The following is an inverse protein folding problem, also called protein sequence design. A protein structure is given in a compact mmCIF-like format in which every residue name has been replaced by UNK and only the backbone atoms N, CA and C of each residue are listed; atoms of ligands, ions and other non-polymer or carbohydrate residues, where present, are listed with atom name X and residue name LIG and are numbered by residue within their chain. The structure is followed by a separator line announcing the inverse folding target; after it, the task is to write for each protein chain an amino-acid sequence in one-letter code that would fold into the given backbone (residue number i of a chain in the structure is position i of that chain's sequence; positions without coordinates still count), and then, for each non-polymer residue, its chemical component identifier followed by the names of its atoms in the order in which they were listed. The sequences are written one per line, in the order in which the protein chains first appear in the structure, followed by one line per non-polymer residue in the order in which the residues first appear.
data_IF_240561500766
#
_entry.id   IF_240561500766
#
_cell.length_a   1.000
_cell.length_b   1.000
_cell.length_c   1.000
_cell.angle_alpha   90.00
_cell.angle_beta   90.00
_cell.angle_gamma   90.00
#
_symmetry.space_group_name_H-M   'P 1'
#
loop_
_entity.id
_entity.type
_entity.pdbx_description
1 polymer ?
#
# COMPACT_ATOMS: atom_id res chain seq x y z
N UNK A 1 -61.24 -32.22 51.08
CA UNK A 1 -63.13 -31.25 51.81
C UNK A 1 -62.06 -30.50 52.09
N UNK A 2 -62.67 -28.81 51.31
CA UNK A 2 -62.88 -27.90 51.42
C UNK A 2 -62.42 -26.86 52.28
N UNK A 3 -62.38 -25.88 52.43
CA UNK A 3 -62.62 -24.78 51.39
C UNK A 3 -61.81 -23.58 51.83
N UNK A 4 -61.22 -22.68 51.18
CA UNK A 4 -61.80 -21.58 51.16
C UNK A 4 -62.64 -20.45 52.41
N UNK A 5 -62.27 -19.10 52.47
CA UNK A 5 -62.18 -17.95 51.99
C UNK A 5 -62.31 -17.01 53.25
N UNK A 6 -61.82 -15.68 52.72
CA UNK A 6 -61.96 -14.39 53.68
C UNK A 6 -60.73 -13.60 54.14
N UNK A 7 -60.06 -12.71 54.41
CA UNK A 7 -60.48 -11.38 53.92
C UNK A 7 -60.37 -10.13 54.68
N UNK A 8 -59.77 -9.40 54.24
CA UNK A 8 -59.78 -7.85 54.19
C UNK A 8 -58.67 -7.05 55.26
N UNK A 9 -57.93 -6.34 55.53
CA UNK A 9 -57.15 -5.34 55.78
C UNK A 9 -56.56 -4.63 57.06
N UNK A 10 -55.73 -4.25 57.46
CA UNK A 10 -55.35 -3.37 57.97
C UNK A 10 -54.14 -2.62 57.79
N UNK A 11 -53.92 -1.44 57.37
CA UNK A 11 -52.81 -0.45 56.86
C UNK A 11 -51.98 -0.08 58.53
N UNK A 12 -50.59 -0.75 58.79
CA UNK A 12 -49.99 0.26 59.17
C UNK A 12 -48.33 0.65 58.91
N UNK A 13 -47.96 1.62 58.79
CA UNK A 13 -47.00 2.19 58.34
C UNK A 13 -45.50 1.74 59.31
N UNK A 14 -43.98 1.33 58.59
CA UNK A 14 -42.86 1.59 59.53
C UNK A 14 -41.94 1.55 58.39
N UNK A 15 -41.14 2.65 58.09
CA UNK A 15 -40.22 3.37 57.68
C UNK A 15 -39.13 1.80 57.41
N UNK A 16 -38.25 1.57 56.24
CA UNK A 16 -36.89 0.77 56.08
C UNK A 16 -36.27 2.28 54.94
N UNK A 17 -35.02 2.34 55.13
CA UNK A 17 -34.32 3.49 54.32
C UNK A 17 -33.58 2.78 53.11
N UNK A 18 -34.01 3.90 52.11
CA UNK A 18 -33.27 3.36 50.43
C UNK A 18 -32.12 4.49 50.37
N UNK A 19 -30.78 4.36 50.50
CA UNK A 19 -29.32 4.70 50.44
C UNK A 19 -29.33 5.12 49.24
N UNK A 20 -29.73 6.44 48.79
CA UNK A 20 -29.08 6.81 48.05
C UNK A 20 -27.87 6.78 47.00
N UNK A 21 -28.55 6.78 45.48
CA UNK A 21 -27.49 7.61 44.37
C UNK A 21 -26.19 8.00 44.69
N UNK A 22 -25.19 6.46 44.27
CA UNK A 22 -23.79 6.96 44.13
C UNK A 22 -23.73 7.67 42.94
N UNK A 23 -22.83 8.47 43.22
CA UNK A 23 -22.29 8.83 41.35
C UNK A 23 -21.39 8.15 40.74
N UNK A 24 -21.19 8.08 39.64
CA UNK A 24 -19.89 7.53 39.20
C UNK A 24 -18.47 8.12 39.46
N UNK A 25 -17.65 7.44 39.77
CA UNK A 25 -16.02 7.95 39.81
C UNK A 25 -15.49 9.14 38.76
N UNK A 26 -15.05 10.40 38.99
CA UNK A 26 -14.78 11.55 37.69
C UNK A 26 -14.04 11.02 36.93
N UNK A 27 -14.30 11.19 35.95
CA UNK A 27 -13.80 11.26 34.12
C UNK A 27 -12.10 11.95 34.51
N UNK A 28 -11.06 10.76 34.51
CA UNK A 28 -9.63 11.17 34.22
C UNK A 28 -10.00 11.67 33.02
N UNK A 29 -9.54 13.29 32.66
CA UNK A 29 -8.95 13.96 31.78
C UNK A 29 -7.95 13.66 31.04
N UNK A 30 -7.96 12.78 30.23
CA UNK A 30 -6.63 12.85 29.32
C UNK A 30 -6.70 14.20 28.80
N UNK A 31 -5.92 15.07 29.73
CA UNK A 31 -5.50 16.40 28.81
C UNK A 31 -4.84 15.97 27.53
N UNK A 32 -6.18 16.21 26.28
CA UNK A 32 -5.33 16.22 25.18
C UNK A 32 -4.08 17.44 24.86
N UNK A 33 -3.17 16.84 24.40
CA UNK A 33 -1.69 17.51 24.47
C UNK A 33 -1.91 17.84 22.59
N UNK A 34 -2.68 19.31 22.92
CA UNK A 34 -2.66 20.16 21.83
C UNK A 34 -1.77 19.86 21.03
N UNK A 35 -1.89 19.55 19.78
CA UNK A 35 -0.47 19.49 18.80
C UNK A 35 0.06 20.80 18.57
N UNK A 36 1.21 20.26 18.62
CA UNK A 36 1.97 21.25 18.40
C UNK A 36 1.26 21.94 16.77
N UNK A 37 1.15 23.16 16.29
CA UNK A 37 0.81 23.35 14.83
C UNK A 37 1.74 22.52 14.07
N UNK A 38 1.30 21.92 13.11
CA UNK A 38 2.33 21.54 12.14
C UNK A 38 2.97 22.57 11.73
N UNK A 39 4.10 22.48 11.70
CA UNK A 39 5.12 23.89 11.14
C UNK A 39 5.01 23.86 9.36
N UNK A 40 4.35 25.04 9.13
CA UNK A 40 4.03 25.11 7.45
C UNK A 40 4.95 23.59 6.58
N UNK A 41 4.43 23.43 5.67
CA UNK A 41 5.30 22.36 4.56
C UNK A 41 6.88 22.40 4.72
N UNK A 42 7.27 21.33 5.55
CA UNK A 42 8.56 21.39 5.30
C UNK A 42 9.38 21.44 3.96
N UNK A 43 10.26 21.83 3.43
CA UNK A 43 10.83 21.34 2.78
C UNK A 43 11.14 20.14 2.15
N UNK A 44 11.13 19.60 0.74
CA UNK A 44 11.53 18.16 0.31
C UNK A 44 12.66 18.55 0.32
N UNK A 45 13.45 17.13 1.02
CA UNK A 45 15.07 16.71 1.04
C UNK A 45 15.35 16.97 -0.44
N UNK A 46 16.63 17.38 -0.60
CA UNK A 46 17.33 17.64 -1.71
C UNK A 46 17.48 16.34 -2.16
N UNK A 47 17.43 15.91 -3.31
CA UNK A 47 17.81 14.49 -4.05
C UNK A 47 19.31 14.05 -3.87
N UNK A 48 19.06 12.50 -3.57
CA UNK A 48 20.78 11.86 -3.70
C UNK A 48 21.00 11.63 -4.85
N UNK A 49 22.18 11.56 -5.06
CA UNK A 49 22.77 11.52 -6.44
C UNK A 49 22.62 9.61 -6.51
N UNK A 50 22.10 9.49 -7.38
CA UNK A 50 21.71 8.19 -8.12
C UNK A 50 22.99 7.10 -8.15
N UNK A 51 22.98 6.16 -7.32
CA UNK A 51 23.59 4.94 -7.07
C UNK A 51 24.84 5.14 -5.62
N UNK A 52 24.35 6.31 -5.26
CA UNK A 52 24.96 6.37 -3.82
C UNK A 52 25.31 5.55 -2.82
N UNK A 53 26.33 4.60 -2.84
CA UNK A 53 26.38 3.69 -2.06
C UNK A 53 26.51 4.06 -0.35
N UNK A 54 25.89 3.27 0.52
CA UNK A 54 25.62 3.79 1.82
C UNK A 54 25.91 2.72 2.41
N UNK A 55 26.13 3.22 4.35
CA UNK A 55 26.26 1.96 5.21
C UNK A 55 24.99 2.43 5.82
N UNK A 56 24.41 1.61 6.17
CA UNK A 56 22.85 0.95 7.04
C UNK A 56 23.13 0.67 7.94
N UNK A 57 21.96 0.78 9.13
CA UNK A 57 22.21 -0.40 10.59
C UNK A 57 21.83 -2.18 9.75
N UNK A 58 22.60 -2.48 10.99
CA UNK A 58 21.79 -4.30 10.51
C UNK A 58 20.27 -4.37 10.75
N UNK A 59 19.56 -3.62 11.37
CA UNK A 59 18.66 -3.83 11.52
C UNK A 59 17.55 -2.23 11.46
N UNK A 60 16.59 -2.17 10.92
CA UNK A 60 15.77 -0.98 10.77
C UNK A 60 14.34 -1.39 11.77
N UNK A 61 14.38 -2.12 13.10
CA UNK A 61 13.56 -3.13 14.01
C UNK A 61 13.18 -1.91 14.66
N UNK A 62 13.75 -0.67 14.31
CA UNK A 62 13.27 0.69 15.83
C UNK A 62 12.17 0.89 14.88
N UNK A 63 12.39 1.38 13.32
CA UNK A 63 11.12 1.49 12.75
C UNK A 63 9.69 0.81 12.54
N UNK A 64 9.60 -0.32 13.28
CA UNK A 64 8.13 -1.14 13.03
C UNK A 64 7.13 0.06 14.09
N UNK A 65 6.27 -0.32 14.15
CA UNK A 65 5.31 0.99 14.54
C UNK A 65 3.95 -0.11 14.88
N UNK A 66 4.50 -1.29 15.26
CA UNK A 66 3.46 -2.23 16.17
C UNK A 66 4.65 -3.47 16.41
N UNK A 67 4.29 -3.90 17.39
CA UNK A 67 5.02 -5.67 18.06
C UNK A 67 4.76 -6.27 16.89
N UNK A 68 5.99 -6.93 15.98
CA UNK A 68 5.60 -8.56 14.82
C UNK A 68 5.03 -9.73 15.94
N UNK A 69 4.27 -10.09 15.12
CA UNK A 69 2.99 -11.22 15.87
C UNK A 69 3.86 -12.55 16.49
N UNK A 70 4.22 -12.26 17.82
CA UNK A 70 4.80 -12.80 18.71
C UNK A 70 4.00 -14.60 19.29
N UNK A 71 4.58 -15.24 19.71
CA UNK A 71 4.21 -16.70 20.08
C UNK A 71 2.37 -16.91 20.52
N UNK A 72 2.16 -16.36 21.19
CA UNK A 72 0.62 -16.03 21.56
C UNK A 72 -0.22 -15.93 20.33
N UNK A 73 -0.12 -14.93 19.39
CA UNK A 73 -0.46 -14.55 18.01
C UNK A 73 -0.42 -16.13 17.33
N UNK A 74 0.61 -16.61 17.08
CA UNK A 74 1.19 -18.24 16.75
C UNK A 74 -0.06 -18.72 17.05
N UNK A 75 0.09 -19.01 18.38
CA UNK A 75 -0.54 -20.30 18.90
C UNK A 75 -2.09 -20.00 18.54
N UNK A 76 -3.02 -18.46 18.87
CA UNK A 76 -3.93 -18.78 18.32
C UNK A 76 -4.31 -18.04 16.95
N UNK A 77 -3.53 -18.37 15.76
CA UNK A 77 -3.28 -18.64 14.55
C UNK A 77 -3.67 -20.18 14.22
N UNK A 78 -2.92 -20.76 14.81
CA UNK A 78 -2.88 -22.39 14.88
C UNK A 78 -3.90 -23.05 15.63
N UNK A 79 -4.74 -21.91 16.35
CA UNK A 79 -6.54 -22.70 16.93
C UNK A 79 -7.56 -22.11 16.33
N UNK A 80 -7.56 -21.06 15.71
CA UNK A 80 -8.63 -20.23 14.59
C UNK A 80 -8.20 -21.15 13.33
N UNK A 81 -7.41 -20.74 12.59
CA UNK A 81 -7.52 -21.74 11.00
C UNK A 81 -7.98 -21.55 9.92
N UNK A 82 -7.27 -19.91 9.43
CA UNK A 82 -6.88 -20.25 8.35
C UNK A 82 -6.21 -19.23 7.62
N UNK A 83 -5.24 -19.20 6.76
CA UNK A 83 -4.22 -18.69 5.92
C UNK A 83 -4.92 -18.25 4.55
N UNK A 84 -6.11 -18.48 4.04
CA UNK A 84 -6.92 -18.65 3.01
C UNK A 84 -8.26 -19.10 3.07
N UNK A 85 -9.18 -18.17 1.98
CA UNK A 85 -10.69 -18.89 2.14
C UNK A 85 -10.85 -20.13 2.28
N UNK A 86 -11.86 -20.39 2.19
CA UNK A 86 -12.70 -21.51 2.40
C UNK A 86 -13.12 -21.96 0.39
N UNK A 87 -13.36 -23.10 -0.08
CA UNK A 87 -14.06 -23.14 -1.13
C UNK A 87 -15.07 -22.26 -1.71
N UNK A 88 -16.29 -21.63 -0.73
CA UNK A 88 -16.98 -20.06 -1.19
C UNK A 88 -16.07 -19.34 -1.04
N UNK A 89 -15.25 -18.61 -0.81
CA UNK A 89 -14.45 -18.08 -0.56
C UNK A 89 -13.48 -17.82 -2.15
N UNK A 90 -13.36 -18.89 -2.89
CA UNK A 90 -12.54 -19.14 -3.93
C UNK A 90 -13.72 -19.54 -5.16
N UNK A 91 -14.77 -19.53 -5.17
CA UNK A 91 -15.84 -19.51 -5.86
C UNK A 91 -16.03 -18.61 -7.07
N UNK A 92 -15.98 -17.09 -6.48
CA UNK A 92 -16.25 -16.28 -7.26
C UNK A 92 -14.83 -15.95 -8.50
N UNK A 93 -13.28 -16.77 -8.41
CA UNK A 93 -12.63 -16.52 -9.20
C UNK A 93 -13.08 -16.02 -10.26
N UNK A 94 -13.58 -16.65 -11.20
CA UNK A 94 -13.76 -16.31 -12.79
C UNK A 94 -14.74 -15.75 -12.67
N UNK A 95 -15.49 -14.40 -11.76
CA UNK A 95 -16.02 -13.30 -11.65
C UNK A 95 -14.66 -11.91 -10.96
N UNK A 96 -13.59 -12.62 -11.41
CA UNK A 96 -12.45 -11.29 -10.89
C UNK A 96 -12.47 -10.37 -12.27
N UNK A 97 -12.18 -9.34 -12.09
CA UNK A 97 -12.12 -8.61 -13.42
C UNK A 97 -11.23 -8.45 -14.53
N UNK A 98 -10.44 -8.94 -15.33
CA UNK A 98 -9.68 -9.52 -15.75
C UNK A 98 -9.83 -8.58 -17.15
N UNK A 99 -9.34 -7.48 -17.58
CA UNK A 99 -9.13 -6.80 -19.05
C UNK A 99 -8.05 -6.77 -19.65
N UNK A 100 -7.26 -7.83 -20.19
CA UNK A 100 -5.76 -7.01 -21.01
C UNK A 100 -5.81 -6.67 -22.00
N UNK A 101 -5.45 -5.52 -22.23
CA UNK A 101 -5.08 -4.58 -23.59
C UNK A 101 -3.75 -3.89 -23.51
N UNK A 102 -3.79 -3.50 -24.93
CA UNK A 102 -2.36 -2.51 -25.03
C UNK A 102 -2.27 -1.56 -24.12
N UNK A 103 -0.89 -1.67 -23.64
CA UNK A 103 -0.53 -0.03 -23.15
C UNK A 103 -0.94 1.07 -23.83
N UNK A 104 -1.20 2.07 -22.98
CA UNK A 104 -1.82 3.65 -24.00
C UNK A 104 -0.31 3.98 -24.02
N UNK A 105 -0.72 4.81 -25.27
CA UNK A 105 0.40 5.65 -26.14
C UNK A 105 0.39 7.55 -25.52
N UNK A 106 1.30 7.32 -24.81
CA UNK A 106 1.10 9.00 -24.30
C UNK A 106 2.51 9.22 -24.09
N UNK A 107 2.74 10.84 -24.34
CA UNK A 107 3.73 11.80 -24.57
C UNK A 107 4.82 12.23 -22.83
N UNK A 108 5.47 13.20 -22.98
CA UNK A 108 5.91 12.86 -21.24
C UNK A 108 5.03 13.77 -20.60
N UNK A 109 4.20 14.44 -20.91
CA UNK A 109 3.08 15.98 -20.14
C UNK A 109 1.71 14.92 -20.18
N UNK A 110 1.60 13.31 -20.17
CA UNK A 110 0.29 12.68 -19.43
C UNK A 110 1.17 11.46 -18.93
N UNK A 111 0.23 11.22 -17.70
CA UNK A 111 0.76 10.23 -16.46
C UNK A 111 -0.43 9.20 -17.35
N UNK A 112 0.35 7.62 -17.44
CA UNK A 112 -0.82 7.02 -17.24
C UNK A 112 -0.54 5.41 -16.50
N UNK A 113 -1.21 4.74 -15.92
CA UNK A 113 -1.12 3.58 -15.26
C UNK A 113 -1.94 2.63 -15.76
N UNK A 114 -1.19 1.01 -15.85
CA UNK A 114 -1.28 0.11 -16.08
C UNK A 114 -1.80 -1.05 -15.29
N UNK A 115 -2.37 -1.44 -14.43
CA UNK A 115 -2.32 -2.68 -13.64
C UNK A 115 -1.89 -3.71 -14.13
N UNK A 116 -0.90 -4.37 -14.17
CA UNK A 116 -0.41 -5.61 -14.14
C UNK A 116 -0.98 -7.11 -13.23
N UNK A 117 -1.97 -6.37 -11.82
CA UNK A 117 -1.76 -7.60 -10.83
C UNK A 117 -0.60 -7.18 -9.48
N UNK A 118 -1.65 -7.63 -8.32
CA UNK A 118 -1.14 -7.39 -6.79
C UNK A 118 -0.71 -5.88 -6.99
N UNK A 119 0.38 -5.95 -6.35
CA UNK A 119 0.92 -4.05 -6.61
C UNK A 119 2.06 -3.78 -7.69
N UNK A 120 2.05 -4.98 -8.67
CA UNK A 120 2.73 -4.65 -10.06
C UNK A 120 1.74 -3.34 -11.09
N UNK A 121 2.14 -2.51 -11.15
CA UNK A 121 2.13 -1.42 -11.91
C UNK A 121 3.18 -0.71 -13.18
N UNK A 122 2.44 -0.89 -14.15
CA UNK A 122 3.87 -0.14 -15.12
C UNK A 122 2.70 1.38 -15.00
N UNK A 123 3.85 2.47 -14.36
CA UNK A 123 3.92 3.79 -14.45
C UNK A 123 4.12 4.66 -15.36
N UNK A 124 3.73 5.09 -16.52
CA UNK A 124 4.08 6.15 -17.49
C UNK A 124 3.71 7.83 -16.55
N UNK A 125 4.95 8.29 -16.65
CA UNK A 125 5.19 9.59 -16.06
C UNK A 125 6.67 10.45 -16.31
N UNK A 126 6.31 11.61 -16.73
CA UNK A 126 7.59 12.81 -17.28
C UNK A 126 7.95 11.27 -18.22
N UNK A 127 7.63 10.90 -19.01
CA UNK A 127 8.39 10.02 -20.34
C UNK A 127 9.18 9.04 -19.63
N UNK A 128 9.12 8.87 -18.35
CA UNK A 128 9.61 7.68 -18.07
C UNK A 128 8.55 6.32 -17.80
N UNK A 129 9.22 4.84 -17.94
CA UNK A 129 8.04 4.08 -17.47
C UNK A 129 9.16 3.50 -15.84
N UNK A 130 8.54 3.25 -15.41
CA UNK A 130 8.46 2.88 -14.08
C UNK A 130 7.57 1.71 -13.58
N UNK A 131 8.11 0.64 -13.13
CA UNK A 131 7.68 -0.42 -12.70
C UNK A 131 7.37 -0.49 -11.38
N UNK A 132 6.75 -1.00 -10.79
CA UNK A 132 6.05 -0.91 -8.69
C UNK A 132 6.22 -2.37 -8.99
N UNK A 133 7.00 -2.68 -7.53
CA UNK A 133 7.28 -4.11 -7.41
C UNK A 133 6.87 -5.24 -8.22
N UNK A 134 7.74 -5.12 -9.49
CA UNK A 134 7.19 -6.05 -10.62
C UNK A 134 7.44 -7.47 -10.05
N UNK A 135 6.08 -8.42 -10.19
CA UNK A 135 6.20 -9.74 -10.39
C UNK A 135 4.92 -10.10 -11.25
N UNK A 136 5.95 -10.67 -12.36
CA UNK A 136 5.54 -11.65 -13.34
C UNK A 136 5.43 -13.10 -13.44
N UNK A 137 5.83 -13.71 -11.92
CA UNK A 137 5.78 -15.36 -11.63
C UNK A 137 4.39 -15.46 -11.48
N UNK A 138 4.02 -16.46 -12.35
CA UNK A 138 3.20 -17.47 -11.78
C UNK A 138 2.72 -17.97 -10.41
N UNK A 139 4.15 -18.13 -10.34
CA UNK A 139 4.22 -18.63 -8.04
C UNK A 139 4.89 -17.37 -7.76
N UNK A 140 4.50 -17.27 -6.18
CA UNK A 140 5.78 -16.58 -5.59
C UNK A 140 6.04 -17.71 -4.24
N UNK A 141 7.08 -17.69 -3.55
CA UNK A 141 7.63 -18.66 -3.02
C UNK A 141 6.30 -18.96 -1.55
N UNK A 142 5.60 -19.86 -1.23
CA UNK A 142 4.89 -19.96 -0.38
C UNK A 142 3.61 -19.64 -0.40
N UNK A 143 3.14 -19.52 -1.90
CA UNK A 143 1.71 -19.39 -1.90
C UNK A 143 1.24 -20.08 -2.95
N UNK A 144 -0.16 -20.59 -3.25
CA UNK A 144 -0.45 -21.29 -4.55
C UNK A 144 -0.06 -20.27 -6.13
N UNK A 145 -0.41 -20.82 -7.22
CA UNK A 145 -0.42 -19.92 -8.12
C UNK A 145 -1.34 -18.57 -8.21
N UNK A 146 -0.75 -17.87 -9.22
CA UNK A 146 -2.06 -16.31 -9.22
C UNK A 146 -3.06 -17.09 -9.91
N UNK A 147 -3.94 -16.85 -8.92
CA UNK A 147 -5.78 -16.81 -9.49
C UNK A 147 -5.84 -15.96 -10.53
N UNK A 148 -5.78 -14.80 -11.22
CA UNK A 148 -5.42 -13.88 -11.94
C UNK A 148 -4.63 -13.78 -12.90
N UNK A 149 -4.08 -14.08 -14.38
CA UNK A 149 -3.39 -13.83 -14.78
C UNK A 149 -2.38 -12.40 -15.13
N UNK A 150 -1.40 -12.46 -15.74
CA UNK A 150 -0.42 -11.15 -15.53
C UNK A 150 -1.59 -9.86 -16.64
N UNK A 151 -1.70 -9.18 -16.24
CA UNK A 151 -2.60 -8.32 -17.37
C UNK A 151 -1.95 -7.50 -18.09
N UNK A 152 -0.90 -7.26 -18.00
CA UNK A 152 0.17 -6.88 -18.91
C UNK A 152 1.45 -7.72 -19.40
N UNK A 153 1.25 -8.33 -20.74
CA UNK A 153 2.52 -8.85 -21.19
C UNK A 153 3.79 -8.57 -21.38
N UNK A 154 4.63 -9.53 -20.58
CA UNK A 154 6.08 -8.54 -20.96
C UNK A 154 6.72 -8.25 -21.61
N UNK A 155 6.68 -9.11 -23.07
CA UNK A 155 6.60 -8.45 -24.42
C UNK A 155 6.39 -7.44 -24.96
N UNK A 156 5.12 -6.97 -24.10
CA UNK A 156 4.11 -5.54 -24.75
C UNK A 156 4.57 -4.22 -23.96
N UNK A 157 5.85 -4.83 -22.61
CA UNK A 157 6.67 -3.67 -22.04
C UNK A 157 7.17 -2.67 -22.93
N UNK A 158 7.62 -1.51 -22.51
CA UNK A 158 8.31 -0.56 -23.47
C UNK A 158 9.47 -0.66 -22.56
N UNK A 159 10.27 -0.05 -23.09
CA UNK A 159 11.81 0.31 -22.22
C UNK A 159 11.20 0.51 -20.95
N UNK A 160 11.99 0.11 -19.90
CA UNK A 160 11.69 0.09 -18.41
C UNK A 160 12.54 1.09 -17.95
N UNK A 161 12.88 2.40 -17.55
CA UNK A 161 13.71 3.50 -17.52
C UNK A 161 13.52 3.16 -15.89
N UNK A 162 12.86 2.71 -15.26
CA UNK A 162 12.97 2.31 -13.29
C UNK A 162 12.21 1.25 -13.17
N UNK A 163 12.57 0.53 -11.84
CA UNK A 163 11.71 -0.02 -10.65
C UNK A 163 12.11 0.86 -9.36
N UNK A 164 10.52 0.71 -9.17
CA UNK A 164 10.90 1.26 -7.50
C UNK A 164 10.00 -0.38 -6.84
N UNK A 165 10.44 -0.29 -5.82
CA UNK A 165 10.15 -1.40 -4.82
C UNK A 165 10.08 -0.78 -3.61
N UNK A 166 9.22 -1.54 -2.95
CA UNK A 166 8.27 -1.12 -1.25
C UNK A 166 9.31 -1.46 -0.58
N UNK A 167 9.27 -3.26 -0.74
CA UNK A 167 10.31 -3.74 0.79
C UNK A 167 10.21 -5.04 0.03
N UNK A 168 10.88 -6.08 0.73
CA UNK A 168 11.47 -7.14 0.49
C UNK A 168 10.40 -8.49 0.14
N UNK A 169 9.60 -8.25 0.79
CA UNK A 169 8.58 -9.83 0.85
C UNK A 169 8.52 -10.63 -1.05
N UNK A 170 8.12 -11.60 -0.79
CA UNK A 170 8.51 -12.57 -2.01
C UNK A 170 7.55 -12.06 -3.32
N UNK A 171 6.01 -11.52 -2.72
CA UNK A 171 5.29 -11.09 -3.55
C UNK A 171 5.18 -9.62 -4.17
N UNK A 172 6.25 -9.18 -3.43
CA UNK A 172 6.78 -7.37 -4.24
C UNK A 172 8.09 -7.52 -4.52
N UNK A 173 9.41 -8.57 -4.33
CA UNK A 173 10.05 -8.67 -4.73
C UNK A 173 10.85 -9.96 -5.24
N UNK A 174 10.18 -9.84 -6.61
CA UNK A 174 10.40 -11.46 -7.34
C UNK A 174 11.62 -11.44 -8.43
N UNK A 175 12.25 -12.73 -7.94
CA UNK A 175 13.89 -12.61 -8.15
C UNK A 175 13.99 -13.25 -9.81
N UNK A 176 12.90 -13.56 -10.65
CA UNK A 176 12.55 -14.36 -11.60
C UNK A 176 11.76 -13.22 -12.78
N UNK A 177 11.33 -11.79 -12.38
CA UNK A 177 11.10 -11.33 -12.95
C UNK A 177 12.09 -9.98 -12.92
N UNK A 178 12.55 -9.61 -11.49
CA UNK A 178 13.88 -8.74 -12.02
C UNK A 178 15.58 -9.37 -13.11
N UNK A 179 14.92 -10.57 -13.22
CA UNK A 179 16.13 -11.30 -13.75
C UNK A 179 16.02 -11.11 -15.27
N UNK A 180 14.88 -10.79 -15.69
CA UNK A 180 14.67 -10.45 -16.69
C UNK A 180 15.16 -9.24 -17.76
N UNK A 181 15.06 -8.11 -16.57
CA UNK A 181 16.08 -6.79 -16.57
C UNK A 181 16.88 -6.23 -16.60
N UNK A 182 17.44 -5.57 -18.01
CA UNK A 182 18.93 -5.11 -17.93
C UNK A 182 19.58 -4.69 -16.68
N UNK A 183 20.86 -5.00 -16.82
CA UNK A 183 21.61 -5.05 -15.18
C UNK A 183 22.00 -3.60 -14.92
N UNK A 184 21.89 -2.47 -16.25
CA UNK A 184 22.03 -1.17 -16.12
C UNK A 184 20.48 -0.28 -15.76
N UNK A 185 19.48 -0.97 -15.40
CA UNK A 185 17.94 -0.49 -15.22
C UNK A 185 17.92 0.52 -13.82
N UNK A 186 17.99 1.05 -13.66
CA UNK A 186 18.24 1.98 -12.36
C UNK A 186 16.65 1.54 -11.61
N UNK A 187 17.10 0.87 -10.21
CA UNK A 187 16.58 0.61 -9.20
C UNK A 187 16.44 1.06 -8.37
N UNK A 188 15.05 1.91 -7.78
CA UNK A 188 14.83 2.76 -6.12
C UNK A 188 14.64 1.47 -5.27
N UNK A 189 15.17 1.57 -3.97
CA UNK A 189 14.71 0.53 -3.12
C UNK A 189 14.94 1.10 -2.16
N UNK A 190 14.09 0.32 -0.96
CA UNK A 190 14.93 1.32 0.45
C UNK A 190 15.85 0.62 1.15
N UNK A 191 16.37 0.83 2.50
CA UNK A 191 17.58 1.50 2.89
C UNK A 191 18.02 -0.34 3.17
N UNK A 192 19.29 -0.41 2.98
CA UNK A 192 19.80 -1.94 3.33
C UNK A 192 19.39 -2.88 2.15
N UNK A 193 18.78 -2.71 1.05
CA UNK A 193 17.70 -3.63 0.60
C UNK A 193 19.07 -3.55 -1.04
N UNK A 194 20.01 -2.51 -1.13
CA UNK A 194 20.65 -2.59 -2.09
C UNK A 194 21.16 -3.78 -2.53
N UNK A 195 22.45 -4.61 -1.41
CA UNK A 195 23.01 -5.38 -1.31
C UNK A 195 22.71 -6.64 -1.68
N UNK A 196 20.87 -6.67 -1.86
CA UNK A 196 20.55 -7.82 -2.53
C UNK A 196 20.55 -7.65 -4.49
N UNK A 197 20.52 -6.40 -4.73
CA UNK A 197 20.38 -5.72 -5.98
C UNK A 197 21.56 -6.13 -6.71
N UNK A 198 23.09 -5.78 -5.99
CA UNK A 198 24.12 -5.63 -6.67
C UNK A 198 24.72 -7.49 -6.38
N UNK A 199 24.26 -7.88 -5.74
CA UNK A 199 24.72 -9.71 -6.03
C UNK A 199 23.92 -10.30 -6.98
N UNK A 200 22.86 -9.43 -7.64
CA UNK A 200 22.61 -10.18 -9.00
C UNK A 200 23.10 -8.85 -10.42
N UNK A 201 24.32 -8.33 -9.49
CA UNK A 201 24.81 -7.48 -11.15
C UNK A 201 24.08 -6.60 -11.40
N UNK A 202 23.16 -5.79 -10.66
CA UNK A 202 22.36 -4.53 -10.99
C UNK A 202 23.27 -3.43 -10.53
N UNK A 203 23.70 -2.36 -11.67
CA UNK A 203 24.62 -1.73 -11.54
C UNK A 203 24.34 -0.22 -10.95
N UNK A 204 22.92 0.16 -11.21
CA UNK A 204 22.23 1.71 -10.83
C UNK A 204 21.24 1.03 -9.69
N UNK A 205 21.54 0.86 -8.53
CA UNK A 205 20.85 0.94 -7.24
C UNK A 205 20.94 1.90 -6.34
N UNK A 206 19.73 2.36 -5.65
CA UNK A 206 19.63 3.49 -5.25
C UNK A 206 19.15 3.36 -4.26
N UNK A 207 20.12 3.39 -3.34
CA UNK A 207 18.49 3.07 -1.59
C UNK A 207 18.40 4.25 -0.90
N UNK A 208 17.27 4.50 -0.48
CA UNK A 208 16.75 5.78 0.27
C UNK A 208 16.26 5.39 1.47
N UNK A 209 16.70 5.86 2.62
CA UNK A 209 15.51 6.55 3.85
C UNK A 209 14.47 6.65 3.66
N UNK A 210 13.35 6.92 4.61
CA UNK A 210 12.21 7.60 4.76
C UNK A 210 12.27 9.03 4.50
N UNK A 211 11.50 9.81 3.76
CA UNK A 211 11.43 10.97 3.22
C UNK A 211 13.19 11.75 2.52
N UNK A 212 13.82 11.19 1.79
CA UNK A 212 14.97 10.75 1.24
C UNK A 212 14.12 10.94 -0.16
N UNK A 213 15.04 11.30 -1.36
CA UNK A 213 14.76 11.68 -2.25
C UNK A 213 15.51 10.86 -3.76
N UNK A 214 15.70 10.64 -4.68
CA UNK A 214 16.52 10.62 -5.79
C UNK A 214 15.39 10.99 -7.21
N UNK A 215 16.45 11.84 -7.88
CA UNK A 215 15.96 12.10 -9.65
C UNK A 215 16.49 11.25 -10.79
N UNK A 216 15.37 10.97 -11.59
CA UNK A 216 15.83 10.22 -13.04
C UNK A 216 15.15 10.87 -14.02
N UNK A 217 16.48 11.88 -14.54
CA UNK A 217 15.97 12.38 -16.24
C UNK A 217 15.73 11.31 -17.39
N UNK A 218 14.91 11.09 -17.95
CA UNK A 218 14.47 10.52 -19.30
C UNK A 218 16.03 10.24 -19.99
N UNK A 219 16.10 9.60 -20.27
CA UNK A 219 17.58 9.01 -21.27
C UNK A 219 17.10 9.80 -22.88
N UNK A 220 18.29 9.82 -23.79
CA UNK A 220 17.76 10.16 -25.13
C UNK A 220 16.94 9.03 -25.72
N UNK A 221 16.29 9.51 -26.66
CA UNK A 221 15.76 8.46 -27.69
C UNK A 221 14.14 7.21 -26.51
N UNK A 222 14.39 7.95 -25.37
CA UNK A 222 13.17 7.37 -24.91
C UNK A 222 11.15 7.56 -25.57
N UNK A 223 10.69 5.88 -25.39
CA UNK A 223 9.64 6.07 -26.56
C UNK A 223 8.63 7.27 -26.10
N UNK A 224 8.33 7.81 -27.36
CA UNK A 224 6.93 9.16 -27.26
C UNK A 224 7.61 10.33 -27.61
N UNK A 225 8.92 10.87 -27.86
CA UNK A 225 9.39 12.15 -28.31
C UNK A 225 9.93 12.34 -30.00
N UNK A 226 9.13 12.99 -30.60
CA UNK A 226 10.11 13.51 -31.90
C UNK A 226 11.31 14.00 -31.23
N UNK A 227 12.76 13.95 -32.10
CA UNK A 227 13.61 14.29 -32.33
C UNK A 227 13.54 15.62 -33.30
N UNK A 228 13.23 16.74 -32.47
CA UNK A 228 13.38 18.00 -33.26
C UNK A 228 14.21 19.24 -32.34
N UNK A 229 15.10 19.58 -32.68
CA UNK A 229 15.90 20.64 -32.25
C UNK A 229 15.95 21.35 -30.55
N UNK A 230 16.42 20.89 -30.23
CA UNK A 230 16.73 21.83 -28.84
C UNK A 230 17.85 21.09 -27.91
N UNK A 231 18.83 21.12 -27.74
CA UNK A 231 20.00 20.65 -26.62
C UNK A 231 19.58 21.00 -25.17
N UNK A 232 18.59 21.12 -24.74
CA UNK A 232 18.23 20.90 -23.70
C UNK A 232 17.66 19.69 -22.93
N UNK A 233 18.32 19.62 -21.37
CA UNK A 233 17.92 18.63 -20.53
C UNK A 233 16.49 18.67 -20.18
N UNK A 234 16.16 16.82 -20.50
CA UNK A 234 14.51 16.87 -20.60
C UNK A 234 14.44 16.94 -18.57
N UNK A 235 13.29 17.00 -18.43
CA UNK A 235 12.84 17.49 -16.94
C UNK A 235 13.13 16.08 -16.50
N UNK A 236 13.36 15.55 -14.91
CA UNK A 236 13.68 14.87 -14.23
C UNK A 236 12.21 14.25 -13.66
N UNK A 237 11.77 13.15 -12.88
CA UNK A 237 11.01 12.67 -12.22
C UNK A 237 11.66 12.65 -10.85
N UNK A 238 11.01 12.65 -10.07
CA UNK A 238 11.71 12.76 -8.52
C UNK A 238 10.86 11.59 -7.84
N UNK A 239 11.56 10.58 -7.46
CA UNK A 239 11.47 9.45 -6.29
C UNK A 239 11.45 9.54 -5.00
N UNK A 240 10.63 9.70 -4.10
CA UNK A 240 10.60 9.88 -2.77
C UNK A 240 9.91 8.69 -2.13
N UNK A 241 11.13 8.63 -1.42
CA UNK A 241 10.75 7.36 -0.31
C UNK A 241 10.13 7.58 0.92
N UNK A 242 8.98 7.18 0.83
CA UNK A 242 7.88 7.58 2.56
C UNK A 242 7.51 6.36 3.46
N UNK A 243 7.45 6.41 4.74
CA UNK A 243 7.32 5.66 5.67
C UNK A 243 5.66 4.80 5.13
N UNK A 244 5.49 3.21 5.83
CA UNK A 244 4.74 2.94 5.86
C UNK A 244 4.67 1.85 7.19
N UNK A 245 3.48 1.55 7.59
CA UNK A 245 3.07 0.61 8.93
C UNK A 245 3.35 -0.88 8.02
N UNK A 246 4.07 -1.39 8.34
CA UNK A 246 5.33 -2.41 7.45
C UNK A 246 5.98 -2.93 7.96
N UNK A 247 6.76 -4.37 7.86
CA UNK A 247 7.54 -4.20 7.78
C UNK A 247 8.58 -5.45 7.20
N UNK A 248 10.02 -6.20 7.12
CA UNK A 248 10.66 -7.25 5.99
C UNK A 248 10.66 -7.92 6.39
N UNK A 249 11.00 -9.42 5.64
CA UNK A 249 11.45 -10.12 5.78
C UNK A 249 11.72 -11.40 4.27
N UNK A 250 12.87 -11.98 4.48
CA UNK A 250 12.93 -13.17 2.99
C UNK A 250 13.11 -14.51 3.61
N UNK A 251 14.57 -14.63 4.47
CA UNK A 251 15.14 -15.45 5.01
C UNK A 251 14.47 -15.91 7.13
N UNK A 252 14.48 -16.59 7.40
CA UNK A 252 14.93 -16.89 9.12
C UNK A 252 15.42 -16.05 9.68
N UNK A 253 16.62 -15.61 9.66
CA UNK A 253 17.15 -14.81 9.94
C UNK A 253 17.52 -13.43 9.43
N UNK A 254 16.26 -12.50 9.05
CA UNK A 254 17.22 -11.08 8.35
C UNK A 254 15.38 -9.80 8.29
N UNK A 255 14.41 -10.98 9.18
CA UNK A 255 13.28 -9.68 9.64
C UNK A 255 14.10 -8.31 10.09
N UNK A 256 13.28 -7.17 9.46
CA UNK A 256 13.77 -5.92 9.65
C UNK A 256 15.07 -5.65 9.33
N UNK A 257 15.93 -6.56 8.20
CA UNK A 257 17.62 -6.22 8.21
C UNK A 257 17.83 -5.11 6.71
N UNK A 258 16.06 -4.91 6.22
CA UNK A 258 15.77 -3.57 4.96
C UNK A 258 15.01 -3.06 5.77
N UNK A 259 14.67 -1.70 5.15
CA UNK A 259 13.73 -0.55 5.34
C UNK A 259 12.59 -1.07 4.30
N UNK A 260 11.46 -0.56 4.78
CA UNK A 260 10.10 -1.26 3.68
C UNK A 260 9.58 0.84 3.47
N UNK A 261 8.50 0.35 3.01
CA UNK A 261 8.08 2.17 2.72
C UNK A 261 7.24 2.01 1.08
N UNK A 262 6.19 3.79 1.02
CA UNK A 262 5.94 3.81 -0.50
C UNK A 262 6.87 4.94 -1.11
N UNK A 263 6.80 4.84 -2.47
CA UNK A 263 7.12 5.65 -3.10
C UNK A 263 6.04 7.30 -3.43
N UNK A 264 6.36 7.95 -3.41
CA UNK A 264 5.82 9.35 -4.13
C UNK A 264 6.66 9.98 -5.63
N UNK A 265 6.29 9.16 -6.87
CA UNK A 265 6.54 9.91 -7.93
C UNK A 265 6.42 11.06 -8.50
N UNK A 266 7.06 12.48 -8.60
CA UNK A 266 6.77 13.66 -8.94
C UNK A 266 7.15 13.90 -10.29
N UNK A 267 6.29 14.44 -11.27
CA UNK A 267 6.72 15.08 -12.57
C UNK A 267 6.72 16.18 -12.46
N UNK A 268 8.25 16.69 -13.19
CA UNK A 268 8.77 17.95 -13.41
C UNK A 268 7.32 18.98 -13.74
N UNK A 269 6.00 19.04 -13.84
CA UNK A 269 5.11 19.65 -13.71
C UNK A 269 4.37 19.80 -12.55
N UNK A 270 4.76 19.41 -11.35
CA UNK A 270 3.82 18.96 -10.09
C UNK A 270 3.22 17.22 -10.02
N UNK A 271 2.64 16.77 -10.93
CA UNK A 271 1.64 15.68 -10.90
C UNK A 271 2.51 15.02 -10.10
N UNK A 272 1.78 13.92 -9.24
CA UNK A 272 2.06 13.17 -8.21
C UNK A 272 1.64 11.76 -8.32
N UNK A 273 1.94 10.74 -8.56
CA UNK A 273 1.69 9.16 -8.14
C UNK A 273 1.97 8.79 -6.82
N UNK A 274 1.16 8.39 -5.78
CA UNK A 274 1.70 7.76 -4.66
C UNK A 274 1.56 5.87 -4.70
N UNK A 275 2.69 5.72 -4.94
CA UNK A 275 2.90 3.76 -4.40
C UNK A 275 2.79 3.48 -3.21
N UNK A 276 1.66 3.01 -2.55
CA UNK A 276 1.64 2.54 -1.05
C UNK A 276 3.20 1.94 -0.46
N UNK A 277 2.99 0.95 -1.50
CA UNK A 277 3.43 -0.55 -0.89
C UNK A 277 2.66 -1.47 0.05
N UNK A 278 3.04 -2.25 0.66
CA UNK A 278 1.96 -2.75 1.89
C UNK A 278 1.99 -1.74 3.04
N UNK A 279 0.82 -1.66 3.99
CA UNK A 279 0.73 -0.84 5.16
C UNK A 279 -0.54 -0.90 5.60
N UNK A 280 -0.50 -1.18 7.01
CA UNK A 280 -1.57 -0.84 7.65
C UNK A 280 -2.18 0.37 8.05
N UNK A 281 -3.10 1.01 8.33
CA UNK A 281 -3.81 1.90 9.08
C UNK A 281 -3.07 3.27 9.72
N UNK A 282 -2.89 4.13 9.75
CA UNK A 282 -2.37 4.96 10.07
C UNK A 282 -1.82 6.75 10.16
N UNK A 283 -1.18 7.22 10.78
CA UNK A 283 -0.29 8.34 10.96
C UNK A 283 -0.07 8.80 9.79
N UNK A 284 1.08 7.74 9.48
CA UNK A 284 1.50 8.49 7.76
C UNK A 284 0.88 8.69 6.89
N UNK A 285 -0.03 8.06 6.56
CA UNK A 285 -0.80 8.55 5.81
C UNK A 285 -1.07 10.48 5.43
N UNK A 286 -1.83 11.18 6.57
CA UNK A 286 -1.93 12.63 6.81
C UNK A 286 -0.31 13.38 6.97
N UNK A 287 0.42 12.85 7.76
CA UNK A 287 1.91 13.46 7.17
C UNK A 287 2.41 12.95 5.77
N UNK A 288 1.91 12.14 5.24
CA UNK A 288 2.48 12.10 3.65
C UNK A 288 1.83 13.20 2.78
N UNK A 289 0.24 13.06 3.55
CA UNK A 289 -0.65 14.20 2.54
C UNK A 289 -0.13 15.77 2.62
N UNK A 290 0.64 16.00 4.66
CA UNK A 290 0.48 17.17 4.81
C UNK A 290 1.93 17.56 3.59
N UNK A 291 2.83 16.78 3.75
CA UNK A 291 4.26 16.91 3.16
C UNK A 291 3.83 16.63 1.52
N UNK A 292 3.59 16.22 0.73
CA UNK A 292 2.88 15.91 -0.95
C UNK A 292 1.74 16.81 -0.78
N UNK A 293 1.54 17.94 -0.79
CA UNK A 293 -0.13 18.29 -1.01
C UNK A 293 -0.37 18.34 -2.65
N UNK A 294 -1.79 17.48 -2.82
CA UNK A 294 -2.40 17.43 -4.53
C UNK A 294 -1.59 16.41 -5.17
N UNK A 295 -1.59 15.13 -4.27
CA UNK A 295 -1.35 13.94 -5.17
C UNK A 295 -2.78 13.63 -5.80
N UNK A 296 -2.61 13.54 -7.17
CA UNK A 296 -3.15 13.25 -8.84
C UNK A 296 -3.61 11.72 -8.01
N UNK A 297 -2.93 10.73 -8.16
CA UNK A 297 -3.20 9.41 -7.46
C UNK A 297 -2.45 8.33 -6.62
N UNK A 298 -3.86 8.23 -5.89
CA UNK A 298 -2.96 6.70 -4.90
C UNK A 298 -2.79 5.48 -5.06
N UNK A 299 -2.25 4.94 -5.36
CA UNK A 299 -2.08 3.26 -5.50
C UNK A 299 -2.12 2.80 -4.30
N UNK A 300 -2.83 2.20 -3.52
CA UNK A 300 -3.27 1.83 -2.44
C UNK A 300 -3.90 0.27 -2.30
N UNK A 301 -3.31 -0.61 -1.26
CA UNK A 301 -3.33 -2.08 -1.36
C UNK A 301 -4.86 -2.22 -0.84
N UNK A 302 -5.70 -2.92 -0.88
CA UNK A 302 -7.20 -3.29 -0.51
C UNK A 302 -7.01 -4.89 0.05
N UNK A 303 -6.33 -5.67 -0.25
CA UNK A 303 -6.46 -6.80 0.17
C UNK A 303 -5.02 -7.51 1.36
N UNK A 304 -4.96 -8.89 1.60
CA UNK A 304 -4.23 -9.22 2.41
C UNK A 304 -4.46 -8.74 3.87
N UNK A 305 -5.84 -8.50 4.07
CA UNK A 305 -6.06 -7.97 5.31
C UNK A 305 -7.26 -8.95 6.58
N UNK A 306 -7.16 -10.49 6.39
CA UNK A 306 -7.91 -11.47 6.78
C UNK A 306 -7.04 -12.42 7.72
N UNK A 307 -7.31 -12.49 8.87
CA UNK A 307 -7.77 -12.37 9.98
C UNK A 307 -7.35 -10.62 10.45
N UNK A 308 -8.46 -9.57 10.75
CA UNK A 308 -8.00 -8.10 11.32
C UNK A 308 -7.03 -8.36 12.36
N UNK A 309 -7.12 -9.05 13.52
CA UNK A 309 -6.41 -8.73 14.51
C UNK A 309 -5.10 -9.72 14.46
N UNK A 310 -4.88 -9.98 13.08
CA UNK A 310 -3.74 -10.41 12.74
C UNK A 310 -2.93 -9.48 11.65
N UNK A 311 -3.33 -8.88 10.97
CA UNK A 311 -3.11 -8.12 9.78
C UNK A 311 -3.28 -6.62 9.82
N UNK A 312 -4.00 -6.19 10.78
CA UNK A 312 -4.48 -4.81 11.00
C UNK A 312 -3.43 -3.71 10.79
N UNK A 313 -2.22 -4.15 11.69
CA UNK A 313 -1.23 -3.23 12.07
C UNK A 313 -0.07 -2.88 10.62
N UNK A 314 -0.54 -4.10 9.87
CA UNK A 314 0.57 -4.19 8.34
C UNK A 314 0.27 -4.01 7.22
N UNK A 315 -1.30 -4.20 7.34
CA UNK A 315 -2.48 -4.17 5.87
C UNK A 315 -3.64 -3.82 6.06
N UNK A 316 -3.96 -2.56 5.12
CA UNK A 316 -5.33 -1.89 5.25
C UNK A 316 -5.96 -2.84 4.47
N UNK A 317 -7.50 -3.16 5.64
CA UNK A 317 -8.54 -3.29 5.07
C UNK A 317 -9.27 -1.93 3.65
N UNK A 318 -10.73 -2.62 2.86
CA UNK A 318 -11.06 -1.73 1.84
C UNK A 318 -11.22 -0.52 2.46
N UNK A 319 -12.15 -0.31 3.68
CA UNK A 319 -12.46 0.97 4.20
C UNK A 319 -11.40 2.08 4.40
N UNK A 320 -10.25 1.05 5.40
CA UNK A 320 -8.89 1.57 5.80
C UNK A 320 -8.51 2.26 4.52
N UNK A 321 -7.85 1.77 3.38
CA UNK A 321 -7.68 2.59 1.97
C UNK A 321 -8.66 3.66 1.72
N UNK A 322 -9.80 3.68 1.73
CA UNK A 322 -11.08 5.02 1.77
C UNK A 322 -10.32 5.79 2.38
N UNK A 323 -10.19 5.34 3.69
CA UNK A 323 -9.91 6.65 4.83
C UNK A 323 -8.47 7.03 4.29
N UNK A 324 -7.41 6.60 3.87
CA UNK A 324 -6.58 6.78 3.90
C UNK A 324 -6.17 7.63 2.50
N UNK A 325 -6.76 7.92 1.58
CA UNK A 325 -6.83 8.30 0.78
C UNK A 325 -7.47 9.85 0.45
N UNK A 326 -8.60 9.72 1.93
CA UNK A 326 -8.74 11.51 2.29
C UNK A 326 -7.85 11.65 3.18
N UNK A 327 -7.60 11.10 4.05
CA UNK A 327 -5.88 11.08 4.83
C UNK A 327 -4.75 12.22 3.67
N UNK A 328 -4.45 11.09 3.02
CA UNK A 328 -3.43 11.84 1.62
C UNK A 328 -4.13 13.00 1.16
N UNK A 329 -5.34 13.63 0.97
CA UNK A 329 -5.56 14.60 0.01
C UNK A 329 -5.41 14.48 -1.56
N UNK A 330 -5.60 12.95 -1.66
CA UNK A 330 -5.28 12.45 -3.11
C UNK A 330 -6.22 12.16 -3.69
N UNK A 331 -6.71 12.74 -5.06
CA UNK A 331 -7.44 13.06 -6.08
C UNK A 331 -8.45 11.80 -6.28
N UNK A 332 -7.74 10.97 -6.35
CA UNK A 332 -8.14 9.27 -7.05
C UNK A 332 -7.14 8.56 -6.15
N UNK A 333 -8.26 7.17 -6.48
CA UNK A 333 -7.67 6.13 -5.57
C UNK A 333 -7.96 4.77 -7.06
N UNK A 334 -6.95 4.38 -7.16
CA UNK A 334 -6.34 2.83 -7.95
C UNK A 334 -6.35 1.82 -6.80
N UNK A 335 -7.05 1.00 -6.75
CA UNK A 335 -7.05 -0.29 -5.79
C UNK A 335 -5.96 -1.40 -6.23
N UNK A 336 -5.42 -2.04 -5.32
CA UNK A 336 -4.20 -2.59 -5.91
C UNK A 336 -4.12 -3.96 -4.49
N UNK A 337 -2.99 -4.88 -4.90
CA UNK A 337 -2.81 -6.04 -3.61
C UNK A 337 -3.98 -7.18 -3.67
N UNK A 338 -5.08 -6.91 -4.54
CA UNK A 338 -6.01 -8.05 -4.71
C UNK A 338 -6.36 -8.96 -5.94
N UNK A 339 -7.16 -9.31 -6.22
CA UNK A 339 -7.96 -10.71 -7.42
C UNK A 339 -5.91 -11.52 -7.91
N UNK A 340 -5.32 -11.35 -7.50
CA UNK A 340 -3.86 -11.59 -7.80
C UNK A 340 -3.57 -13.01 -7.34
N UNK A 341 -2.99 -13.00 -5.75
CA UNK A 341 -2.66 -13.98 -5.55
C UNK A 341 -3.58 -14.01 -3.81
N UNK A 342 -3.54 -15.28 -3.51
CA UNK A 342 -4.62 -15.95 -1.75
C UNK A 342 -3.27 -15.83 -0.90
N UNK A 343 -3.33 -14.56 0.12
CA UNK A 343 -2.19 -14.36 0.82
C UNK A 343 -2.86 -14.43 2.27
N UNK A 344 -4.16 -14.60 2.15
CA UNK A 344 -5.19 -14.02 3.52
C UNK A 344 -6.16 -15.33 3.45
N UNK A 345 -7.07 -14.73 3.86
CA UNK A 345 -8.30 -15.78 4.10
C UNK A 345 -9.74 -14.87 3.55
N UNK A 346 -9.41 -13.88 3.39
CA UNK A 346 -10.32 -13.05 2.46
C UNK A 346 -11.17 -13.89 1.21
N UNK A 347 -12.53 -13.33 0.92
CA UNK A 347 -13.26 -14.12 -0.19
C UNK A 347 -12.21 -13.14 -1.01
N UNK A 348 -12.07 -13.82 -2.47
CA UNK A 348 -11.16 -13.28 -3.68
C UNK A 348 -12.33 -12.32 -3.94
N UNK A 349 -13.21 -11.47 -4.05
CA UNK A 349 -14.07 -10.42 -4.72
C UNK A 349 -14.68 -9.76 -3.51
N UNK A 350 -13.94 -9.82 -2.77
CA UNK A 350 -14.63 -9.01 -1.24
C UNK A 350 -14.28 -8.02 -1.17
N UNK A 351 -12.52 -7.63 -1.48
CA UNK A 351 -12.28 -6.56 -1.74
C UNK A 351 -12.59 -5.11 -2.32
N UNK A 352 -13.07 -5.08 -3.88
CA UNK A 352 -13.72 -4.96 -4.31
C UNK A 352 -15.01 -4.44 -4.13
N UNK A 353 -16.03 -5.67 -3.94
CA UNK A 353 -17.46 -5.14 -3.43
C UNK A 353 -16.90 -4.15 -1.70
N UNK A 354 -16.26 -4.38 -1.21
CA UNK A 354 -16.17 -3.61 -0.09
C UNK A 354 -15.43 -2.15 -0.07
N UNK A 355 -14.51 -1.68 -1.20
CA UNK A 355 -13.86 -0.86 -1.35
C UNK A 355 -14.47 -0.16 -2.00
N UNK A 356 -15.58 -0.23 -3.37
CA UNK A 356 -16.68 0.49 -3.76
C UNK A 356 -18.03 1.06 -2.60
N UNK A 357 -18.42 0.32 -1.67
CA UNK A 357 -19.45 0.46 -0.77
C UNK A 357 -18.66 1.26 0.05
N UNK A 358 -17.22 1.16 0.70
CA UNK A 358 -16.73 2.37 1.21
C UNK A 358 -16.63 3.96 0.67
N UNK A 359 -16.67 3.39 -0.16
CA UNK A 359 -16.39 4.81 -1.39
C UNK A 359 -17.63 5.61 -1.31
N UNK A 360 -18.79 5.02 -1.71
CA UNK A 360 -19.36 5.49 -1.72
C UNK A 360 -20.37 5.88 -0.74
N UNK A 361 -20.57 5.71 0.18
CA UNK A 361 -20.52 5.92 2.01
C UNK A 361 -19.80 6.92 2.56
N UNK A 362 -18.33 7.33 1.87
CA UNK A 362 -17.18 8.48 1.90
C UNK A 362 -18.13 9.51 1.19
N UNK A 363 -18.99 9.50 0.41
CA UNK A 363 -19.59 10.93 -0.37
C UNK A 363 -18.65 10.93 -1.64
N UNK A 364 -17.68 10.04 -2.13
CA UNK A 364 -16.70 10.25 -3.09
C UNK A 364 -17.05 10.05 -4.44
N UNK A 365 -16.67 11.23 -5.43
CA UNK A 365 -17.06 10.61 -6.74
C UNK A 365 -16.49 9.39 -7.42
N UNK A 366 -17.48 8.61 -8.18
CA UNK A 366 -17.49 7.57 -8.43
C UNK A 366 -16.12 7.65 -9.83
N UNK A 367 -16.16 7.89 -10.48
CA UNK A 367 -14.82 8.72 -11.43
C UNK A 367 -13.40 8.79 -10.84
N UNK A 368 -13.53 9.05 -9.59
CA UNK A 368 -12.39 8.82 -8.68
C UNK A 368 -11.78 7.92 -8.16
N UNK A 369 -12.76 6.48 -8.36
CA UNK A 369 -12.06 5.02 -7.64
C UNK A 369 -11.82 4.44 -8.90
N UNK A 370 -10.91 4.12 -9.77
CA UNK A 370 -10.14 3.54 -10.19
C UNK A 370 -9.78 1.97 -9.99
N UNK A 371 -11.21 1.09 -9.54
CA UNK A 371 -11.45 -0.39 -9.56
C UNK A 371 -10.79 -0.76 -10.57
N UNK A 372 -9.53 -0.79 -11.15
CA UNK A 372 -9.35 -1.29 -12.46
C UNK A 372 -9.45 -2.54 -12.77
N UNK A 373 -9.69 -3.30 -13.90
CA UNK A 373 -9.51 -4.73 -14.02
C UNK A 373 -8.06 -4.99 -14.23
N UNK A 374 -7.62 -5.76 -13.71
CA UNK A 374 -6.00 -6.54 -14.21
C UNK A 374 -6.34 -6.56 -15.52
N UNK A 375 -4.74 -5.79 -16.26
CA UNK A 375 -4.46 -5.72 -17.73
C UNK A 375 -5.11 -4.19 -17.97
N UNK A 376 -5.93 -3.50 -17.72
CA UNK A 376 -6.59 -2.43 -17.75
C UNK A 376 -5.53 -1.18 -17.35
N UNK A 377 -6.17 0.05 -18.28
CA UNK A 377 -5.62 1.18 -17.84
C UNK A 377 -6.14 2.34 -17.90
N UNK A 378 -5.67 3.76 -17.34
CA UNK A 378 -5.94 4.68 -17.15
C UNK A 378 -5.20 6.26 -17.12
N UNK A 379 -5.81 7.34 -17.51
CA UNK A 379 -4.60 8.06 -18.10
C UNK A 379 -5.09 9.23 -17.50
N UNK A 380 -4.15 10.10 -16.39
CA UNK A 380 -4.24 11.30 -16.28
C UNK A 380 -4.00 12.41 -17.32
N UNK A 381 -4.61 12.95 -17.77
CA UNK A 381 -4.12 14.10 -18.81
C UNK A 381 -3.84 16.08 -18.27
#
# INVERSE_FOLDING_TARGET
MTQQSESTTTTTTTDAEDPASASPPSSSTFASAAGTPLAGPRPLAEPRPLGERRVWPRSFADRLTAPLPGLSGFARFAREGALRPGPEGLADIPRLPYEPGPLPRVDARTIAVSWAGHASWVVRIGGLTVLTDPVWSRKILGTPARITPVGVAWSALPRIDAVVISHNHYDHLDAPTLRRLPRDTPVFVPAGLGRWFRRRRFSHVTELDWWEAAELHPRDGAAGAPVEGGGGRRAGVRFDFVPAHHWSKRSLHDTCRTLWGGWVLTASDGRRVYFAGDTGYGHWFSRIGARYPGIDLALLPIGAYDPRWWLSDVHCDPEDAVRATQDLGAHRMAPMHWATFVLSAEPVLEPLTRVRTAWEKAGLAREDLWDLPVGASRVLG
#
